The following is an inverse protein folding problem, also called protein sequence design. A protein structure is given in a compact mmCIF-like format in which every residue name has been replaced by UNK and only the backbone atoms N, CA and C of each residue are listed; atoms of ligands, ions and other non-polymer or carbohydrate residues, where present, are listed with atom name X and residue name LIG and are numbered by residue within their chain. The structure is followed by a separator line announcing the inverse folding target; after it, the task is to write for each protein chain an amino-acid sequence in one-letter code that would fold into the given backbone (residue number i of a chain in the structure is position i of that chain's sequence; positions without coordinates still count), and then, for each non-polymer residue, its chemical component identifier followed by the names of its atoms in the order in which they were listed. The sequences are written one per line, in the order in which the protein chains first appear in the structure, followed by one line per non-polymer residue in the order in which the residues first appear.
data_IF_785899779815
#
_entry.id   IF_785899779815
#
_cell.length_a   1.000
_cell.length_b   1.000
_cell.length_c   1.000
_cell.angle_alpha   90.00
_cell.angle_beta   90.00
_cell.angle_gamma   90.00
#
_symmetry.space_group_name_H-M   'P 1'
#
loop_
_entity.id
_entity.type
_entity.pdbx_description
1 polymer ?
#
# COMPACT_ATOMS: atom_id res chain seq x y z
N UNK A 1 14.25 15.73 -8.43
CA UNK A 1 13.87 15.28 -9.77
C UNK A 1 12.73 14.46 -9.69
N UNK A 2 11.62 14.47 -10.09
CA UNK A 2 10.72 12.81 -9.81
C UNK A 2 11.95 11.80 -10.66
N UNK A 3 12.11 10.85 -10.56
CA UNK A 3 11.98 9.41 -11.63
C UNK A 3 11.30 7.91 -10.74
N UNK A 4 11.04 8.03 -11.87
CA UNK A 4 9.75 6.68 -11.71
C UNK A 4 10.35 5.38 -11.44
N UNK A 5 10.70 4.67 -10.13
CA UNK A 5 10.76 3.52 -9.88
C UNK A 5 10.71 2.29 -10.97
N UNK A 6 11.50 1.70 -11.26
CA UNK A 6 11.83 0.58 -12.10
C UNK A 6 10.97 -0.71 -11.18
N UNK A 7 10.00 -1.46 -11.60
CA UNK A 7 9.22 -2.49 -10.84
C UNK A 7 9.66 -3.51 -11.72
N UNK A 8 10.26 -3.61 -13.17
CA UNK A 8 9.74 -4.61 -14.10
C UNK A 8 10.86 -6.10 -13.26
N UNK A 9 11.77 -5.56 -12.40
CA UNK A 9 12.49 -7.13 -11.78
C UNK A 9 11.49 -7.93 -10.88
N UNK A 10 10.27 -7.78 -10.61
CA UNK A 10 8.98 -8.10 -10.14
C UNK A 10 8.35 -9.43 -10.89
N UNK A 11 8.44 -9.32 -11.95
CA UNK A 11 7.61 -9.99 -13.23
C UNK A 11 9.23 -11.04 -13.18
N UNK A 12 9.95 -11.40 -12.98
CA UNK A 12 11.30 -11.78 -13.63
C UNK A 12 11.19 -13.18 -13.16
N UNK A 13 10.50 -14.36 -14.07
CA UNK A 13 10.63 -16.22 -13.90
C UNK A 13 12.10 -16.17 -13.25
N UNK A 14 12.45 -17.45 -12.10
CA UNK A 14 13.08 -18.26 -12.13
C UNK A 14 12.70 -19.17 -12.46
N UNK A 15 14.04 -20.35 -12.94
CA UNK A 15 13.94 -21.42 -12.41
C UNK A 15 14.11 -22.22 -11.33
N UNK A 16 13.91 -23.55 -10.69
CA UNK A 16 14.02 -24.31 -9.53
C UNK A 16 14.59 -23.98 -9.01
N UNK A 17 16.63 -24.09 -9.55
CA UNK A 17 17.60 -23.74 -8.79
C UNK A 17 17.58 -22.00 -9.30
N UNK A 18 17.46 -21.14 -9.90
CA UNK A 18 18.00 -19.95 -9.31
C UNK A 18 17.26 -19.82 -8.57
N UNK A 19 15.67 -20.01 -8.19
CA UNK A 19 14.96 -19.61 -7.16
C UNK A 19 15.65 -20.19 -5.67
N UNK A 20 16.15 -21.14 -5.53
CA UNK A 20 16.48 -22.05 -4.58
C UNK A 20 18.28 -20.83 -3.94
N UNK A 21 18.87 -20.31 -5.27
CA UNK A 21 19.51 -19.52 -5.20
C UNK A 21 19.73 -17.98 -4.59
N UNK A 22 18.56 -17.36 -5.06
CA UNK A 22 18.30 -16.13 -4.83
C UNK A 22 17.47 -16.02 -3.13
N UNK A 23 16.75 -17.49 -3.05
CA UNK A 23 16.21 -17.14 -1.46
C UNK A 23 17.75 -17.38 -0.70
N UNK A 24 18.52 -18.38 -1.14
CA UNK A 24 20.18 -18.29 -0.01
C UNK A 24 20.43 -16.89 0.00
N UNK A 25 20.62 -16.26 -0.37
CA UNK A 25 21.09 -14.98 -1.07
C UNK A 25 20.52 -14.23 -0.68
N UNK A 26 19.38 -13.11 -1.14
CA UNK A 26 18.77 -12.26 -0.50
C UNK A 26 18.19 -12.15 0.40
N UNK A 27 17.55 -11.06 1.03
CA UNK A 27 17.07 -10.77 2.23
C UNK A 27 16.15 -9.25 2.19
N UNK A 28 15.39 -9.26 2.72
CA UNK A 28 14.29 -7.75 2.35
C UNK A 28 15.21 -7.10 3.42
N UNK A 29 15.29 -6.16 2.33
CA UNK A 29 15.31 -4.73 3.25
C UNK A 29 14.25 -3.99 3.51
N UNK A 30 14.18 -4.03 4.90
CA UNK A 30 13.11 -3.18 5.79
C UNK A 30 13.43 -1.82 5.50
N UNK A 31 12.81 -1.27 4.70
CA UNK A 31 12.39 0.48 4.34
C UNK A 31 11.39 0.25 5.29
N UNK A 32 10.97 1.50 5.76
CA UNK A 32 9.95 1.76 6.99
C UNK A 32 9.51 2.66 6.61
N UNK A 33 7.87 3.00 5.91
CA UNK A 33 7.35 4.20 6.12
C UNK A 33 6.16 4.44 6.92
N UNK A 34 5.79 5.57 7.85
CA UNK A 34 5.10 5.66 8.46
C UNK A 34 3.72 6.64 7.97
N UNK A 35 2.18 6.81 8.08
CA UNK A 35 1.60 7.29 7.79
C UNK A 35 1.40 8.70 8.80
N UNK A 36 1.38 9.75 8.62
CA UNK A 36 1.42 11.29 9.30
C UNK A 36 0.10 11.12 10.01
N UNK A 37 -1.18 10.34 9.12
CA UNK A 37 -2.24 10.61 9.02
C UNK A 37 -3.02 10.01 10.72
N UNK A 38 -2.14 9.01 11.45
CA UNK A 38 -2.53 8.29 12.52
C UNK A 38 -1.67 8.85 14.05
N UNK A 39 -0.86 9.78 13.92
CA UNK A 39 -1.02 11.42 14.85
C UNK A 39 -1.55 12.06 15.09
N UNK A 40 -2.84 12.23 13.98
CA UNK A 40 -4.25 12.80 14.48
C UNK A 40 -4.67 11.87 15.37
N UNK A 41 -5.69 12.76 16.45
CA UNK A 41 -6.29 12.26 17.83
C UNK A 41 -7.32 11.32 17.36
N UNK A 42 -7.10 10.65 16.60
CA UNK A 42 -7.80 9.54 16.21
C UNK A 42 -9.02 9.23 17.08
N UNK A 43 -10.03 8.45 16.95
CA UNK A 43 -11.56 8.49 17.72
C UNK A 43 -12.37 7.90 16.74
N UNK A 44 -13.17 6.86 17.48
CA UNK A 44 -14.13 6.01 16.91
C UNK A 44 -15.83 6.60 17.16
N UNK A 45 -16.40 5.42 16.74
CA UNK A 45 -18.52 5.79 16.72
C UNK A 45 -18.67 6.15 18.07
N UNK A 46 -17.66 6.23 18.97
CA UNK A 46 -18.28 6.46 20.45
C UNK A 46 -17.71 7.68 21.20
N UNK A 47 -16.31 8.00 20.43
CA UNK A 47 -15.16 8.74 21.26
C UNK A 47 -15.00 9.58 20.13
N UNK A 48 -14.75 10.77 20.94
CA UNK A 48 -14.37 12.13 19.85
C UNK A 48 -12.78 11.89 19.47
N UNK A 49 -11.78 11.87 20.56
CA UNK A 49 -10.35 11.55 20.30
C UNK A 49 -10.11 10.78 21.42
N UNK A 50 -8.71 10.07 21.24
CA UNK A 50 -8.16 9.31 22.11
C UNK A 50 -6.72 10.47 22.87
N UNK A 51 -6.35 11.34 21.80
CA UNK A 51 -5.01 12.08 22.33
C UNK A 51 -5.46 13.65 21.76
N UNK A 52 -4.69 14.56 22.45
CA UNK A 52 -4.60 15.62 21.92
C UNK A 52 -4.21 15.87 20.72
N UNK A 53 -5.35 17.05 19.87
CA UNK A 53 -4.80 17.44 18.46
C UNK A 53 -3.54 17.99 18.02
N UNK A 54 -2.90 17.78 17.24
CA UNK A 54 -1.66 17.89 17.37
C UNK A 54 -1.15 18.49 15.71
N UNK A 55 -0.54 20.06 15.12
CA UNK A 55 -0.36 20.34 13.80
C UNK A 55 0.71 19.90 13.31
N UNK A 56 1.02 19.97 11.86
CA UNK A 56 1.53 19.45 11.11
C UNK A 56 2.93 19.36 11.13
N UNK A 57 3.40 20.71 12.38
CA UNK A 57 4.70 21.14 12.80
C UNK A 57 5.55 19.35 13.94
N UNK A 58 4.02 19.54 14.94
CA UNK A 58 4.28 18.87 16.59
C UNK A 58 4.31 17.62 15.76
N UNK A 59 3.43 17.26 14.62
CA UNK A 59 3.22 15.65 14.27
C UNK A 59 4.66 15.24 13.47
N UNK A 60 5.29 15.94 12.99
CA UNK A 60 6.56 15.86 12.27
C UNK A 60 8.34 15.79 13.41
N UNK A 61 7.90 16.87 14.22
CA UNK A 61 8.35 16.50 15.20
C UNK A 61 8.58 14.73 16.17
N UNK A 62 7.59 14.48 16.55
CA UNK A 62 7.35 13.16 16.73
C UNK A 62 7.64 11.67 15.70
N UNK A 63 7.65 12.12 14.11
CA UNK A 63 8.10 11.56 13.39
C UNK A 63 9.75 11.21 13.12
N UNK A 64 10.23 12.51 13.13
CA UNK A 64 11.46 12.50 13.43
C UNK A 64 12.39 11.97 14.47
N UNK A 65 12.11 11.20 15.92
CA UNK A 65 11.78 10.25 17.13
C UNK A 65 12.06 8.80 16.37
N UNK A 66 11.08 8.87 15.17
CA UNK A 66 10.97 7.17 14.82
C UNK A 66 12.08 6.42 13.81
N UNK A 67 13.04 7.59 13.41
CA UNK A 67 14.55 7.44 12.86
C UNK A 67 15.25 6.40 13.67
N UNK A 68 15.22 6.35 14.81
CA UNK A 68 15.97 5.25 15.95
C UNK A 68 15.06 3.92 15.84
N UNK A 69 14.38 3.76 14.55
CA UNK A 69 13.13 2.33 14.86
C UNK A 69 13.17 1.95 13.40
N UNK A 70 14.03 2.56 12.62
CA UNK A 70 14.67 2.21 11.10
C UNK A 70 13.23 2.76 10.22
N UNK A 71 12.91 3.67 10.69
CA UNK A 71 11.79 4.90 9.69
C UNK A 71 12.56 5.56 8.84
N UNK A 72 12.57 5.82 7.56
CA UNK A 72 13.27 6.30 6.42
C UNK A 72 12.06 7.08 5.75
N UNK A 73 10.87 6.71 5.80
CA UNK A 73 9.89 7.56 5.09
C UNK A 73 8.77 7.80 5.95
N UNK A 74 7.85 8.98 5.22
CA UNK A 74 6.34 9.57 5.80
C UNK A 74 5.62 9.41 4.79
N UNK A 75 4.92 9.12 4.77
CA UNK A 75 3.47 9.55 3.64
C UNK A 75 2.06 10.56 4.10
N UNK A 76 1.52 10.99 3.60
CA UNK A 76 0.67 12.21 4.18
C UNK A 76 -0.57 12.38 3.36
N UNK A 77 -1.85 13.08 3.46
CA UNK A 77 -2.71 13.39 2.14
C UNK A 77 -2.68 14.68 2.52
N UNK A 78 -2.90 14.93 0.53
CA UNK A 78 -3.10 15.98 -0.05
C UNK A 78 -4.83 16.70 -0.12
N UNK A 79 -4.98 18.05 0.66
CA UNK A 79 -4.48 18.80 1.11
C UNK A 79 -3.60 19.28 2.31
N UNK A 80 -4.41 18.22 3.04
CA UNK A 80 -4.84 18.50 4.20
C UNK A 80 -3.34 18.52 5.26
N UNK A 81 -2.74 17.71 4.78
CA UNK A 81 -1.78 17.19 5.55
C UNK A 81 -0.52 17.80 5.32
N UNK A 82 -0.48 17.57 3.54
CA UNK A 82 0.78 18.09 2.72
C UNK A 82 0.25 18.83 1.67
N UNK A 83 0.49 19.91 1.54
CA UNK A 83 0.44 20.84 0.33
C UNK A 83 1.46 21.93 -0.01
N UNK A 84 1.57 22.94 -0.76
CA UNK A 84 2.77 23.58 -1.59
C UNK A 84 3.13 24.51 -0.31
N UNK A 85 2.27 25.03 0.99
CA UNK A 85 2.73 26.12 1.43
C UNK A 85 3.20 25.21 2.87
N UNK A 86 3.52 24.05 3.42
CA UNK A 86 3.82 23.15 4.00
C UNK A 86 4.77 21.96 3.89
N UNK A 87 5.37 21.86 2.20
CA UNK A 87 6.19 20.86 2.09
C UNK A 87 7.58 21.59 2.34
N UNK A 88 8.15 22.54 2.90
CA UNK A 88 8.87 22.67 3.25
C UNK A 88 9.24 22.10 4.54
N UNK A 89 8.36 21.27 5.43
CA UNK A 89 8.61 20.78 6.71
C UNK A 89 8.87 19.35 6.50
N UNK A 90 8.69 18.85 5.29
CA UNK A 90 8.95 17.48 5.25
C UNK A 90 10.53 17.60 4.37
N UNK A 91 10.72 18.63 3.80
CA UNK A 91 11.95 18.53 2.99
C UNK A 91 13.09 18.83 4.59
N UNK A 92 12.96 20.06 5.59
CA UNK A 92 13.39 19.78 6.91
C UNK A 92 13.53 18.35 7.90
N UNK A 93 12.67 17.88 7.46
CA UNK A 93 12.30 16.17 8.37
C UNK A 93 13.75 15.45 7.77
N UNK A 94 13.44 15.84 6.13
CA UNK A 94 14.79 14.92 5.40
C UNK A 94 15.82 14.93 5.91
N UNK A 95 15.73 16.13 5.71
CA UNK A 95 17.49 16.77 5.76
C UNK A 95 18.11 16.73 7.84
N UNK A 96 16.95 16.62 8.34
CA UNK A 96 17.37 16.53 10.17
C UNK A 96 17.30 15.19 10.70
N UNK A 97 16.71 14.67 9.71
CA UNK A 97 16.26 13.16 10.52
C UNK A 97 16.32 11.63 9.63
N UNK A 98 16.25 12.01 8.29
CA UNK A 98 16.76 11.23 6.94
C UNK A 98 15.40 10.73 6.77
N UNK A 99 14.16 11.16 7.22
CA UNK A 99 12.95 10.26 6.71
C UNK A 99 12.36 11.39 5.78
N UNK A 100 12.02 11.14 4.32
CA UNK A 100 11.99 11.76 3.33
C UNK A 100 10.40 11.38 3.52
N UNK A 101 9.41 12.12 2.63
CA UNK A 101 8.17 12.27 1.90
C UNK A 101 8.03 11.57 1.06
N UNK A 102 7.62 10.00 1.42
CA UNK A 102 7.50 8.89 0.17
C UNK A 102 6.54 9.09 -0.68
N UNK A 103 5.37 8.91 0.00
CA UNK A 103 4.21 9.45 -1.31
C UNK A 103 3.24 10.24 -0.28
N UNK A 104 2.20 10.92 -1.57
CA UNK A 104 1.03 11.37 -0.60
C UNK A 104 -0.21 11.10 -1.39
N UNK A 105 -1.47 10.69 -0.74
CA UNK A 105 -2.99 10.35 -1.54
C UNK A 105 -3.70 11.38 -1.62
N UNK A 106 -4.27 11.95 -2.45
CA UNK A 106 -5.45 12.79 -2.42
C UNK A 106 -6.42 12.46 -1.50
N UNK A 107 -6.75 13.56 -0.84
CA UNK A 107 -7.79 13.39 0.90
C UNK A 107 -9.38 13.59 -0.18
N UNK A 108 -9.47 12.72 -1.45
CA UNK A 108 -10.77 12.63 -2.24
C UNK A 108 -12.17 12.03 -1.28
N UNK A 109 -11.97 11.36 -0.15
CA UNK A 109 -12.79 11.06 0.58
C UNK A 109 -13.21 11.49 1.81
N UNK A 110 -13.21 12.36 2.36
CA UNK A 110 -12.97 13.37 3.69
C UNK A 110 -13.89 14.55 2.90
N UNK A 111 -14.01 15.25 1.43
CA UNK A 111 -14.93 16.09 1.07
C UNK A 111 -15.80 15.55 1.48
N UNK A 112 -17.04 16.87 1.92
CA UNK A 112 -18.51 16.55 1.60
C UNK A 112 -19.54 16.58 0.36
N UNK A 113 -18.65 16.83 -0.30
CA UNK A 113 -18.75 16.75 -1.97
C UNK A 113 -18.86 15.55 -2.26
N UNK A 114 -18.24 14.35 -1.71
CA UNK A 114 -17.52 13.41 -2.17
C UNK A 114 -18.59 12.18 -1.52
N UNK A 115 -19.70 12.46 -0.32
CA UNK A 115 -20.56 11.63 -0.05
C UNK A 115 -20.80 10.58 -0.98
N UNK A 116 -21.07 10.69 -2.54
CA UNK A 116 -21.54 9.77 -3.42
C UNK A 116 -20.56 9.37 -4.36
N UNK A 117 -19.19 9.38 -3.80
CA UNK A 117 -18.16 8.98 -4.93
C UNK A 117 -16.89 10.27 -5.06
N UNK A 118 -16.21 10.19 -5.34
CA UNK A 118 -15.05 11.09 -5.98
C UNK A 118 -14.64 11.30 -7.68
N UNK A 119 -14.28 10.21 -8.14
CA UNK A 119 -14.27 10.48 -9.40
C UNK A 119 -15.03 9.78 -9.96
N UNK A 120 -16.22 9.04 -9.36
CA UNK A 120 -17.01 8.06 -9.58
C UNK A 120 -18.94 8.76 -9.63
N UNK A 121 -18.81 10.26 -8.83
CA UNK A 121 -19.75 10.59 -8.52
C UNK A 121 -20.50 11.04 -9.78
N UNK A 122 -22.18 10.83 -9.66
CA UNK A 122 -22.55 11.44 -10.89
C UNK A 122 -22.38 12.74 -11.03
N UNK A 123 -22.23 13.82 -10.40
CA UNK A 123 -22.09 15.14 -10.13
C UNK A 123 -21.01 15.17 -10.94
N UNK A 124 -20.92 15.93 -12.22
CA UNK A 124 -19.50 16.40 -13.20
C UNK A 124 -18.95 17.36 -12.46
N UNK A 125 -19.74 17.88 -11.97
CA UNK A 125 -19.21 19.26 -11.31
C UNK A 125 -18.10 18.79 -9.80
N UNK A 126 -18.97 17.73 -9.39
CA UNK A 126 -17.78 17.28 -8.11
C UNK A 126 -16.54 16.59 -8.86
N UNK A 127 -16.81 15.26 -9.70
CA UNK A 127 -15.95 15.09 -10.93
C UNK A 127 -14.30 15.83 -10.88
N UNK A 128 -15.14 16.79 -11.03
CA UNK A 128 -13.76 18.21 -12.01
C UNK A 128 -13.44 18.71 -10.76
N UNK A 129 -14.09 18.89 -10.18
CA UNK A 129 -13.44 19.55 -8.77
C UNK A 129 -11.95 18.43 -7.98
N UNK A 130 -12.45 17.16 -7.83
CA UNK A 130 -11.72 16.15 -7.49
C UNK A 130 -10.54 16.11 -8.30
N UNK A 131 -10.64 15.65 -9.94
CA UNK A 131 -9.49 15.73 -10.92
C UNK A 131 -8.97 17.45 -10.63
N UNK A 132 -9.19 18.18 -10.31
CA UNK A 132 -8.10 19.34 -9.72
C UNK A 132 -7.28 19.30 -8.78
N UNK A 133 -7.67 18.57 -7.53
CA UNK A 133 -7.26 18.32 -6.30
C UNK A 133 -6.15 17.28 -6.73
N UNK A 134 -6.20 15.98 -7.42
CA UNK A 134 -5.94 15.10 -7.91
C UNK A 134 -4.30 15.33 -9.12
N UNK A 135 -4.84 15.97 -9.45
CA UNK A 135 -3.94 16.92 -10.58
C UNK A 135 -3.02 17.81 -9.77
N UNK A 136 -3.45 18.59 -8.44
CA UNK A 136 -2.31 18.99 -8.14
C UNK A 136 -1.65 18.02 -6.89
N UNK A 137 -2.21 16.72 -6.63
CA UNK A 137 -1.28 16.14 -5.84
C UNK A 137 -0.19 15.48 -6.84
N UNK A 138 -0.11 14.92 -7.96
CA UNK A 138 0.46 14.07 -9.03
C UNK A 138 1.32 15.89 -8.86
N UNK A 139 1.24 17.00 -9.26
CA UNK A 139 2.46 17.78 -9.53
C UNK A 139 3.28 18.34 -8.54
N UNK A 140 2.84 17.99 -6.56
CA UNK A 140 3.43 17.95 -5.31
C UNK A 140 4.30 16.68 -5.76
N UNK A 141 3.68 15.86 -6.17
CA UNK A 141 4.54 14.15 -5.78
C UNK A 141 5.77 14.64 -7.05
N UNK A 142 5.75 15.08 -7.75
CA UNK A 142 6.74 15.02 -8.99
C UNK A 142 7.46 16.16 -8.56
N UNK A 143 7.38 17.66 -8.12
CA UNK A 143 7.97 18.53 -7.37
C UNK A 143 8.68 17.87 -6.01
N UNK A 144 8.67 17.13 -5.01
CA UNK A 144 8.54 16.27 -3.44
C UNK A 144 9.79 15.55 -3.70
N UNK A 145 9.36 14.89 -4.93
CA UNK A 145 10.20 13.72 -5.60
C UNK A 145 9.86 12.45 -4.94
N UNK A 146 8.44 12.25 -4.21
CA UNK A 146 8.33 10.87 -4.19
C UNK A 146 8.23 10.02 -5.45
N UNK A 147 7.97 8.96 -4.61
CA UNK A 147 8.18 7.62 -5.22
C UNK A 147 6.80 7.61 -6.03
N UNK A 148 5.48 7.59 -5.80
CA UNK A 148 4.42 7.24 -6.20
C UNK A 148 2.81 8.86 -5.49
N UNK A 149 2.07 8.68 -6.41
CA UNK A 149 0.52 8.85 -5.45
C UNK A 149 0.09 8.06 -5.08
N UNK A 150 -0.20 7.88 -3.65
CA UNK A 150 -1.51 6.95 -3.21
C UNK A 150 -2.82 7.13 -3.82
N UNK A 151 -3.66 6.32 -4.03
CA UNK A 151 -4.54 6.10 -4.53
C UNK A 151 -5.96 4.99 -3.90
N UNK A 152 -6.20 5.65 -2.51
CA UNK A 152 -7.59 4.91 -2.10
C UNK A 152 -8.70 5.58 -2.24
N UNK A 153 -9.31 4.80 -3.59
CA UNK A 153 -11.04 4.79 -3.74
C UNK A 153 -11.99 4.92 -2.65
N UNK A 154 -11.77 5.24 -1.58
CA UNK A 154 -12.79 4.27 -0.30
C UNK A 154 -14.12 5.18 -0.34
N UNK A 155 -14.22 5.72 -0.87
CA UNK A 155 -15.51 6.58 -0.63
C UNK A 155 -15.86 6.31 -2.20
N UNK A 156 -15.61 6.13 -3.23
CA UNK A 156 -16.09 5.50 -4.57
C UNK A 156 -16.99 4.37 -4.52
N UNK A 157 -18.07 4.00 -4.65
CA UNK A 157 -18.67 2.84 -4.47
C UNK A 157 -19.74 3.22 -4.81
N UNK A 158 -21.03 2.04 -4.25
CA UNK A 158 -22.50 2.42 -4.31
C UNK A 158 -23.10 1.70 -2.97
N UNK A 159 -24.15 2.07 -2.85
CA UNK A 159 -25.01 1.49 -1.58
C UNK A 159 -25.59 -0.02 -1.98
N UNK A 160 -26.34 0.21 -2.65
CA UNK A 160 -27.07 -1.08 -3.32
C UNK A 160 -27.28 -1.27 -4.50
N UNK A 161 -26.68 -2.79 -5.45
CA UNK A 161 -26.77 -3.38 -6.32
C UNK A 161 -27.93 -3.54 -7.54
N UNK A 162 -28.98 -2.64 -6.76
CA UNK A 162 -30.15 -2.51 -7.88
C UNK A 162 -30.66 -1.06 -8.20
N UNK A 163 -30.18 -0.71 -9.34
CA UNK A 163 -30.30 0.69 -10.34
C UNK A 163 -29.21 1.17 -9.98
N UNK A 164 -28.05 0.31 -9.77
CA UNK A 164 -26.53 1.04 -9.98
C UNK A 164 -26.01 1.19 -11.56
N UNK A 165 -25.70 1.99 -11.91
CA UNK A 165 -25.14 2.08 -13.53
C UNK A 165 -23.51 1.99 -13.30
N UNK A 166 -23.34 0.68 -13.49
CA UNK A 166 -21.83 -0.02 -13.13
C UNK A 166 -21.12 1.00 -14.35
N UNK A 167 -21.30 1.04 -15.73
CA UNK A 167 -20.56 1.11 -16.62
C UNK A 167 -20.01 2.87 -16.67
N UNK A 168 -21.31 3.38 -16.20
CA UNK A 168 -21.24 4.99 -16.56
C UNK A 168 -20.10 5.31 -15.17
N UNK A 169 -20.32 4.81 -14.10
CA UNK A 169 -19.31 4.58 -12.19
C UNK A 169 -17.99 4.30 -12.58
N UNK A 170 -17.92 2.94 -13.41
CA UNK A 170 -16.12 2.61 -14.23
C UNK A 170 -15.74 3.79 -15.31
N UNK A 171 -16.91 4.53 -16.40
CA UNK A 171 -16.27 4.76 -17.43
C UNK A 171 -15.71 6.62 -16.77
N UNK A 172 -16.41 7.20 -15.54
CA UNK A 172 -16.01 8.43 -15.28
C UNK A 172 -14.92 8.10 -14.14
N UNK A 173 -14.81 7.31 -13.34
CA UNK A 173 -13.52 7.10 -12.50
C UNK A 173 -11.98 6.93 -13.73
N UNK A 174 -11.96 5.80 -14.13
CA UNK A 174 -11.14 5.55 -14.95
C UNK A 174 -10.82 6.72 -16.05
N UNK A 175 -11.79 7.11 -16.88
CA UNK A 175 -11.67 8.26 -17.91
C UNK A 175 -10.85 9.78 -17.20
N UNK A 176 -11.54 10.16 -16.01
CA UNK A 176 -11.36 10.77 -14.81
C UNK A 176 -9.65 11.01 -14.24
N UNK A 177 -9.04 9.42 -14.07
CA UNK A 177 -7.80 9.47 -13.67
C UNK A 177 -6.78 9.64 -14.94
N UNK A 178 -7.50 8.73 -15.75
CA UNK A 178 -6.57 8.82 -17.32
C UNK A 178 -6.13 10.29 -17.64
N UNK A 179 -6.95 11.33 -17.58
CA UNK A 179 -7.00 12.32 -17.56
C UNK A 179 -6.16 13.12 -16.68
N UNK A 180 -6.08 13.08 -15.66
CA UNK A 180 -4.96 13.53 -14.42
C UNK A 180 -3.70 13.06 -14.93
N UNK A 181 -3.45 11.55 -15.12
CA UNK A 181 -2.02 11.02 -15.30
C UNK A 181 -1.64 11.67 -16.72
N UNK A 182 -2.32 12.18 -17.49
CA UNK A 182 -1.99 12.79 -19.23
C UNK A 182 -1.28 14.40 -19.33
N UNK A 183 -2.44 14.89 -17.82
CA UNK A 183 -2.01 16.19 -18.13
C UNK A 183 -0.76 16.35 -16.82
N UNK A 184 -0.33 15.42 -16.29
CA UNK A 184 0.70 15.20 -15.03
C UNK A 184 1.57 13.63 -15.48
N UNK A 185 2.31 13.88 -17.38
CA UNK A 185 2.84 12.69 -17.61
C UNK A 185 4.27 12.19 -16.77
N UNK A 186 4.09 10.51 -16.82
CA UNK A 186 5.33 10.50 -16.38
C UNK A 186 5.55 9.85 -14.62
N UNK A 187 4.23 10.07 -13.54
CA UNK A 187 3.46 9.77 -12.26
C UNK A 187 3.03 8.38 -12.58
N UNK A 188 3.44 7.41 -11.15
CA UNK A 188 2.46 6.35 -11.31
C UNK A 188 1.97 6.95 -9.75
N UNK A 189 0.62 6.03 -9.93
CA UNK A 189 0.25 5.61 -8.60
C UNK A 189 0.07 4.59 -8.23
N UNK A 190 -0.05 4.61 -6.77
CA UNK A 190 -0.34 3.25 -6.29
C UNK A 190 -1.64 2.89 -5.85
N UNK A 191 -2.45 2.09 -6.59
CA UNK A 191 -3.67 1.84 -6.04
C UNK A 191 -3.96 1.19 -4.80
N UNK A 192 -4.67 1.17 -3.99
CA UNK A 192 -5.02 0.47 -3.28
C UNK A 192 -6.58 0.06 -2.91
N UNK A 193 -6.76 -1.13 -3.20
CA UNK A 193 -8.01 -1.62 -3.58
C UNK A 193 -8.98 -2.03 -1.53
N UNK A 194 -10.15 -2.06 -2.29
CA UNK A 194 -10.55 -2.02 -0.17
C UNK A 194 -11.91 -3.04 -0.62
N UNK A 195 -12.62 -3.75 -0.32
CA UNK A 195 -13.78 -3.96 -0.87
C UNK A 195 -15.04 -3.41 -0.03
N UNK A 196 -15.19 -2.36 0.85
CA UNK A 196 -16.00 -2.21 1.55
C UNK A 196 -15.09 -0.71 2.96
N UNK A 197 -16.21 0.25 2.80
CA UNK A 197 -15.86 1.19 3.65
C UNK A 197 -14.86 2.26 3.42
N UNK A 198 -14.94 3.47 3.66
CA UNK A 198 -16.75 4.23 4.17
C UNK A 198 -18.13 3.67 3.04
N UNK A 199 -17.67 3.56 1.65
CA UNK A 199 -18.69 3.20 0.86
C UNK A 199 -19.14 1.92 1.21
N UNK A 200 -20.17 0.86 1.31
CA UNK A 200 -20.58 0.03 1.84
C UNK A 200 -20.36 -1.06 0.57
N UNK A 201 -20.00 -0.92 -0.97
CA UNK A 201 -19.71 -1.42 -1.80
C UNK A 201 -18.69 -0.79 -2.65
N UNK A 202 -16.79 -1.02 -2.54
CA UNK A 202 -16.09 -0.19 -2.73
C UNK A 202 -16.31 -0.27 -4.55
N UNK A 203 -15.91 0.50 -5.76
CA UNK A 203 -15.92 0.66 -6.79
C UNK A 203 -14.86 -0.44 -7.13
N UNK A 204 -13.78 -0.93 -6.65
CA UNK A 204 -12.47 -2.06 -6.73
C UNK A 204 -12.19 -2.45 -5.86
N UNK A 205 -12.84 -3.65 -5.43
CA UNK A 205 -13.65 -4.22 -4.30
C UNK A 205 -11.89 -5.35 -3.81
N UNK A 206 -11.05 -5.62 -4.63
CA UNK A 206 -10.28 -7.07 -4.92
C UNK A 206 -9.10 -6.83 -5.92
N UNK A 207 -7.86 -7.45 -5.37
CA UNK A 207 -6.65 -7.28 -6.59
C UNK A 207 -6.99 -7.72 -8.41
N UNK A 208 -8.01 -8.22 -8.42
CA UNK A 208 -8.12 -8.41 -10.13
C UNK A 208 -9.07 -7.89 -10.67
N UNK A 209 -10.50 -6.28 -9.78
CA UNK A 209 -10.95 -5.64 -9.95
C UNK A 209 -9.75 -4.87 -10.07
N UNK A 210 -8.71 -4.04 -9.27
CA UNK A 210 -7.79 -3.31 -9.77
C UNK A 210 -6.96 -3.37 -10.68
N UNK A 211 -6.66 -4.59 -10.57
CA UNK A 211 -5.95 -4.99 -12.23
C UNK A 211 -6.06 -4.48 -13.58
N UNK A 212 -7.97 -5.23 -13.62
CA UNK A 212 -8.92 -4.84 -14.89
C UNK A 212 -8.89 -3.22 -15.19
N UNK A 213 -8.83 -2.29 -13.74
CA UNK A 213 -8.87 -0.91 -13.49
C UNK A 213 -7.85 -0.52 -13.93
N UNK A 214 -6.68 -0.72 -13.62
CA UNK A 214 -5.07 -0.20 -14.41
C UNK A 214 -5.26 -0.70 -15.65
N UNK A 215 -5.35 -2.07 -15.94
CA UNK A 215 -5.35 -1.63 -17.61
C UNK A 215 -6.23 -0.80 -18.47
N UNK A 216 -7.56 -1.05 -18.02
CA UNK A 216 -8.13 0.38 -18.96
C UNK A 216 -7.96 1.99 -18.52
N UNK A 217 -7.34 2.12 -17.28
CA UNK A 217 -6.83 3.94 -17.13
C UNK A 217 -5.57 3.57 -18.14
N UNK A 218 -4.72 2.92 -18.27
CA UNK A 218 -3.45 3.11 -19.21
C UNK A 218 -3.81 2.65 -20.69
N UNK A 219 -5.31 1.98 -21.28
CA UNK A 219 -5.58 1.67 -22.54
C UNK A 219 -6.05 3.54 -22.95
N UNK A 220 -6.56 3.78 -21.98
CA UNK A 220 -7.39 5.66 -22.02
C UNK A 220 -5.97 6.34 -22.25
N UNK A 221 -4.73 6.53 -22.16
CA UNK A 221 -4.00 7.21 -21.74
C UNK A 221 -3.53 7.89 -23.63
N UNK A 222 -3.03 8.99 -23.82
CA UNK A 222 -2.99 9.44 -24.75
C UNK A 222 -1.82 10.65 -24.81
N UNK A 223 -0.95 10.75 -23.86
CA UNK A 223 -0.21 11.72 -23.62
C UNK A 223 1.65 10.89 -24.09
N UNK A 224 2.28 11.36 -25.09
CA UNK A 224 3.48 10.56 -26.06
C UNK A 224 4.40 9.67 -24.88
N UNK A 225 4.69 10.80 -23.47
CA UNK A 225 5.62 10.35 -22.13
C UNK A 225 4.99 8.94 -22.15
N UNK A 226 3.53 9.09 -21.43
CA UNK A 226 2.85 7.79 -20.61
C UNK A 226 2.84 6.98 -21.57
N UNK A 227 2.21 7.01 -22.99
CA UNK A 227 2.14 6.34 -23.95
C UNK A 227 3.93 5.09 -24.20
N UNK A 228 5.22 6.30 -24.23
CA UNK A 228 6.54 5.81 -23.96
C UNK A 228 6.44 4.68 -22.84
N UNK A 229 6.20 4.98 -21.50
CA UNK A 229 6.76 4.87 -20.53
C UNK A 229 6.16 3.17 -20.59
N UNK A 230 5.09 2.92 -20.83
CA UNK A 230 4.19 1.82 -21.35
C UNK A 230 4.80 0.88 -22.18
N UNK A 231 5.32 1.22 -23.45
CA UNK A 231 5.88 0.46 -24.62
C UNK A 231 7.29 -0.10 -24.02
N UNK A 232 7.70 0.59 -23.20
CA UNK A 232 9.35 0.35 -22.31
C UNK A 232 8.79 -0.54 -21.62
N UNK A 233 7.97 -1.17 -20.92
CA UNK A 233 7.09 -2.23 -20.13
C UNK A 233 7.17 -2.16 -18.57
N UNK A 234 7.01 -0.34 -18.43
CA UNK A 234 6.52 0.17 -17.32
C UNK A 234 4.94 0.47 -17.05
N UNK A 235 4.97 0.33 -16.11
CA UNK A 235 3.43 0.72 -15.41
C UNK A 235 3.24 2.20 -15.24
N UNK A 236 2.03 2.60 -15.15
CA UNK A 236 1.76 4.28 -14.26
C UNK A 236 0.43 3.83 -13.38
N UNK A 237 -0.47 2.52 -13.60
CA UNK A 237 -1.14 2.27 -12.89
C UNK A 237 -0.81 1.17 -11.70
N UNK A 238 0.57 1.60 -10.32
CA UNK A 238 1.03 0.06 -9.80
C UNK A 238 -0.10 0.10 -8.62
N UNK A 239 0.50 -1.01 -7.69
CA UNK A 239 -0.14 -0.93 -6.72
C UNK A 239 0.35 -0.44 -5.15
N UNK A 240 -0.01 -0.39 -3.96
CA UNK A 240 -0.18 -0.27 -2.66
C UNK A 240 -0.53 -1.36 -1.81
N UNK A 241 -0.48 -2.40 -2.63
CA UNK A 241 -1.84 -3.22 -1.42
C UNK A 241 -1.81 -3.48 0.33
N UNK A 242 -2.99 -3.23 0.79
CA UNK A 242 -2.53 -3.31 2.28
C UNK A 242 -3.24 -4.51 2.84
N UNK A 243 -2.53 -4.96 3.35
CA UNK A 243 -2.73 -6.45 4.53
C UNK A 243 -3.96 -6.56 5.14
N UNK A 244 -4.64 -5.25 5.44
CA UNK A 244 -6.27 -5.20 6.12
C UNK A 244 -7.17 -5.40 5.02
N UNK A 245 -6.81 -4.87 4.07
CA UNK A 245 -7.97 -4.49 3.21
C UNK A 245 -7.83 -5.72 2.18
N UNK A 246 -6.45 -6.83 1.96
CA UNK A 246 -6.72 -7.67 1.23
C UNK A 246 -8.10 -8.81 2.10
N UNK A 247 -7.25 -8.73 3.25
CA UNK A 247 -7.77 -9.63 4.23
C UNK A 247 -9.56 -9.30 4.35
N UNK A 248 -9.88 -8.24 4.25
CA UNK A 248 -11.73 -7.78 4.44
C UNK A 248 -12.34 -8.49 2.94
N UNK A 249 -11.36 -8.36 1.94
CA UNK A 249 -11.62 -9.22 0.57
C UNK A 249 -11.94 -10.62 0.81
N UNK A 250 -11.32 -11.38 1.48
CA UNK A 250 -11.10 -12.62 1.83
C UNK A 250 -10.38 -13.23 0.86
N UNK A 251 -8.91 -12.38 0.01
CA UNK A 251 -8.14 -13.19 -0.59
C UNK A 251 -7.08 -13.45 0.26
N UNK A 252 -6.35 -14.38 -0.59
CA UNK A 252 -5.13 -14.91 0.22
C UNK A 252 -3.71 -13.80 0.06
N UNK A 253 -3.32 -13.63 1.19
CA UNK A 253 -1.89 -12.42 1.01
C UNK A 253 -1.42 -12.83 0.11
N UNK A 254 -0.26 -13.92 -0.02
CA UNK A 254 0.60 -13.98 -1.02
C UNK A 254 -0.06 -13.47 -2.09
N UNK A 255 -0.61 -14.95 -2.61
CA UNK A 255 -1.22 -15.07 -3.83
C UNK A 255 -1.66 -13.80 -4.61
N UNK A 256 -2.05 -12.60 -3.80
CA UNK A 256 -2.86 -11.18 -4.10
C UNK A 256 -2.00 -10.56 -5.04
N UNK A 257 -1.02 -10.85 -4.09
CA UNK A 257 0.50 -9.96 -3.79
C UNK A 257 1.41 -10.85 -5.52
N UNK A 258 1.27 -11.92 -5.64
CA UNK A 258 1.90 -12.36 -6.52
C UNK A 258 1.65 -11.82 -7.99
N UNK A 259 -0.26 -11.87 -7.68
CA UNK A 259 -1.10 -11.61 -9.10
C UNK A 259 -0.12 -10.17 -9.69
N UNK A 260 -0.23 -9.01 -8.69
CA UNK A 260 0.61 -7.73 -8.78
C UNK A 260 2.00 -7.34 -9.37
N UNK A 261 2.74 -8.67 -8.87
CA UNK A 261 4.22 -8.74 -9.17
C UNK A 261 4.82 -9.46 -10.59
N UNK A 262 3.51 -10.10 -11.02
CA UNK A 262 3.49 -11.24 -12.05
C UNK A 262 3.33 -9.73 -13.23
N UNK A 263 3.19 -8.64 -12.96
CA UNK A 263 2.25 -7.52 -13.71
C UNK A 263 3.44 -6.63 -13.63
N UNK A 264 4.94 -6.52 -12.77
CA UNK A 264 5.51 -5.58 -12.50
C UNK A 264 4.89 -4.62 -11.70
N UNK A 265 4.03 -4.40 -10.91
CA UNK A 265 3.19 -3.51 -10.19
C UNK A 265 2.69 -3.04 -9.03
N UNK A 266 3.47 -3.51 -8.10
CA UNK A 266 3.63 -3.72 -6.52
C UNK A 266 4.82 -2.07 -6.69
N UNK A 267 3.62 -1.42 -6.26
CA UNK A 267 4.76 0.12 -6.12
C UNK A 267 5.49 -0.49 -4.30
N UNK A 268 4.58 -0.25 -3.40
CA UNK A 268 4.72 -0.32 -2.30
C UNK A 268 3.54 -1.31 -1.50
N UNK A 269 3.75 -1.49 -0.27
CA UNK A 269 3.10 -2.48 0.54
C UNK A 269 2.70 -1.93 1.83
N UNK A 270 1.26 -1.50 2.37
CA UNK A 270 1.09 -1.60 3.51
C UNK A 270 0.92 -2.62 4.47
N UNK A 271 1.43 -2.56 5.68
CA UNK A 271 1.44 -3.77 6.64
C UNK A 271 0.33 -3.15 7.81
N UNK A 272 -0.11 -3.89 8.53
CA UNK A 272 -0.99 -4.21 9.61
C UNK A 272 -1.34 -5.32 9.77
N UNK A 273 -2.13 -5.37 10.42
CA UNK A 273 -3.27 -6.67 10.83
C UNK A 273 -4.65 -6.56 11.03
N UNK A 274 -5.46 -7.60 10.63
CA UNK A 274 -7.13 -7.45 10.09
C UNK A 274 -7.46 -8.65 10.26
N UNK A 275 -8.69 -8.63 11.30
CA UNK A 275 -9.40 -10.07 11.67
C UNK A 275 -10.18 -10.37 10.30
N UNK A 276 -10.46 -11.65 10.12
CA UNK A 276 -11.74 -11.92 8.87
C UNK A 276 -13.10 -11.03 9.27
N UNK A 277 -13.68 -10.56 8.35
CA UNK A 277 -14.97 -10.55 8.56
C UNK A 277 -15.50 -8.93 9.16
N UNK A 278 -14.85 -8.47 9.68
CA UNK A 278 -14.96 -6.91 10.54
C UNK A 278 -14.36 -5.77 9.40
N UNK A 279 -14.99 -4.92 10.11
CA UNK A 279 -14.32 -2.87 9.52
C UNK A 279 -12.74 -3.33 9.46
N UNK A 280 -12.49 -2.31 8.92
CA UNK A 280 -10.88 -2.12 8.67
C UNK A 280 -10.72 -1.29 10.69
N UNK A 281 -9.87 -2.24 10.85
CA UNK A 281 -8.78 -1.87 12.19
C UNK A 281 -7.63 -1.34 12.24
N UNK A 282 -7.26 -1.18 11.00
CA UNK A 282 -5.70 -1.26 10.77
C UNK A 282 -4.52 -1.51 12.62
N UNK A 283 -5.10 -3.09 12.83
CA UNK A 283 -3.92 -3.48 14.07
C UNK A 283 -2.64 -3.16 13.91
N UNK A 284 -1.79 -3.33 14.70
CA UNK A 284 -0.52 -3.77 14.77
C UNK A 284 -0.10 -4.85 14.22
N UNK A 285 0.67 -4.94 13.33
CA UNK A 285 1.58 -5.88 12.88
C UNK A 285 1.37 -7.62 13.75
N UNK A 286 1.21 -8.47 13.43
CA UNK A 286 1.61 -9.70 13.90
C UNK A 286 0.63 -9.61 15.29
N UNK A 287 -0.41 -9.06 15.13
CA UNK A 287 -1.27 -9.75 16.53
C UNK A 287 -2.76 -10.62 16.27
N UNK A 288 -2.76 -10.45 14.93
CA UNK A 288 -3.80 -11.52 14.31
C UNK A 288 -2.59 -11.95 12.65
N UNK A 289 -3.24 -12.99 12.47
CA UNK A 289 -2.69 -13.46 10.81
C UNK A 289 -1.01 -13.05 11.11
N UNK A 290 -0.14 -13.54 11.86
CA UNK A 290 1.08 -13.76 11.94
C UNK A 290 1.18 -14.38 10.23
N UNK A 291 0.77 -15.80 10.76
CA UNK A 291 0.98 -16.96 9.62
C UNK A 291 1.05 -15.88 8.11
N UNK A 292 -0.37 -15.83 7.82
CA UNK A 292 -0.49 -14.97 6.47
C UNK A 292 0.74 -13.63 6.45
N UNK A 293 1.11 -13.24 7.00
CA UNK A 293 1.77 -11.77 6.67
C UNK A 293 2.93 -12.31 6.85
N UNK A 294 3.83 -13.48 7.61
CA UNK A 294 4.77 -14.17 7.36
C UNK A 294 4.90 -14.74 5.84
N UNK A 295 3.93 -15.88 5.53
CA UNK A 295 3.83 -16.18 3.74
C UNK A 295 3.79 -14.72 3.39
N UNK A 296 3.42 -13.56 3.12
CA UNK A 296 3.49 -12.39 2.13
C UNK A 296 5.03 -12.23 2.49
N UNK A 297 5.76 -12.29 3.35
CA UNK A 297 7.13 -11.83 3.29
C UNK A 297 8.01 -12.44 2.55
N UNK A 298 7.89 -14.12 2.73
CA UNK A 298 8.32 -15.48 2.07
C UNK A 298 8.25 -14.87 0.76
N UNK A 299 7.28 -14.78 -0.22
CA UNK A 299 6.25 -14.44 -1.27
C UNK A 299 7.54 -13.49 -1.90
N UNK A 300 7.19 -12.17 -1.16
CA UNK A 300 8.22 -10.86 -1.20
C UNK A 300 9.56 -11.07 -1.56
N UNK A 301 10.42 -11.98 -0.44
CA UNK A 301 11.56 -12.53 -0.65
C UNK A 301 11.93 -13.10 -2.32
N UNK A 302 10.85 -13.92 -2.53
CA UNK A 302 10.67 -15.04 -3.79
C UNK A 302 11.09 -13.88 -4.90
N UNK A 303 10.52 -12.81 -5.39
CA UNK A 303 10.36 -11.79 -6.27
C UNK A 303 11.27 -10.91 -6.40
N UNK A 304 11.80 -10.90 -5.02
CA UNK A 304 13.26 -9.92 -4.74
C UNK A 304 12.42 -8.20 -4.65
N UNK A 305 11.24 -8.56 -3.68
CA UNK A 305 10.39 -7.16 -3.62
C UNK A 305 11.94 -5.88 -2.87
N UNK A 306 12.02 -4.74 -2.95
CA UNK A 306 12.73 -3.64 -2.73
C UNK A 306 12.19 -2.80 -2.50
N UNK A 307 11.39 -2.24 -1.97
CA UNK A 307 10.71 -1.21 -1.93
C UNK A 307 10.10 -1.05 -0.24
N UNK A 308 9.53 0.00 0.09
CA UNK A 308 8.79 0.33 1.41
C UNK A 308 7.86 -0.30 2.24
N UNK A 309 8.10 -0.71 3.18
CA UNK A 309 6.68 -0.98 3.85
C UNK A 309 6.45 0.26 5.16
N UNK A 310 5.01 0.04 4.34
CA UNK A 310 3.88 1.62 4.94
C UNK A 310 3.56 0.52 6.13
N UNK A 311 3.84 1.67 7.03
CA UNK A 311 2.64 1.12 8.52
C UNK A 311 1.67 1.96 8.51
N UNK A 312 0.27 1.00 8.28
CA UNK A 312 -0.91 1.48 8.29
C UNK A 312 -1.97 0.84 9.18
N UNK A 313 -1.72 1.73 10.05
CA UNK A 313 -1.98 1.20 11.79
C UNK A 313 -2.77 2.26 12.02
N UNK A 314 -3.68 1.77 12.94
CA UNK A 314 -4.26 2.80 14.03
C UNK A 314 -4.28 2.80 15.68
N UNK A 315 -3.01 3.42 16.22
CA UNK A 315 -3.18 3.36 17.57
C UNK A 315 -3.93 3.71 18.42
N UNK A 316 -4.83 4.03 18.08
CA UNK A 316 -5.54 5.13 19.15
C UNK A 316 -5.15 5.23 20.51
N UNK A 317 -5.47 4.40 21.44
CA UNK A 317 -5.27 4.23 22.86
C UNK A 317 -3.35 4.21 23.21
N UNK A 318 -2.84 3.54 22.01
CA UNK A 318 -1.47 3.24 22.24
C UNK A 318 -0.58 4.32 21.92
N UNK A 319 0.57 4.95 22.75
CA UNK A 319 1.36 6.11 22.03
C UNK A 319 1.70 5.86 20.42
N UNK A 320 1.89 6.51 20.12
CA UNK A 320 2.48 6.44 18.19
C UNK A 320 3.87 5.78 18.12
N UNK A 321 4.57 6.48 18.99
CA UNK A 321 6.22 6.06 19.08
C UNK A 321 6.03 4.62 19.64
N UNK A 322 5.43 4.42 20.57
CA UNK A 322 5.13 2.67 21.08
C UNK A 322 4.80 1.91 19.90
N UNK A 323 3.66 2.27 19.11
CA UNK A 323 3.11 1.08 18.66
C UNK A 323 3.99 1.28 17.00
N UNK A 324 4.73 2.07 16.48
CA UNK A 324 5.80 2.68 15.47
C UNK A 324 6.87 1.59 16.09
N UNK A 325 7.09 1.24 17.40
CA UNK A 325 8.60 0.88 17.71
C UNK A 325 7.97 -0.67 17.66
N UNK A 326 7.20 -1.05 18.27
CA UNK A 326 6.62 -2.67 18.32
C UNK A 326 6.33 -3.08 16.91
N UNK A 327 5.59 -2.14 15.64
CA UNK A 327 5.68 -2.71 13.88
C UNK A 327 6.92 -2.84 13.69
N UNK A 328 7.90 -1.78 14.28
CA UNK A 328 8.91 -2.06 13.37
C UNK A 328 9.93 -3.33 13.82
N UNK A 329 9.91 -3.63 15.45
CA UNK A 329 10.17 -5.08 15.37
C UNK A 329 9.73 -6.24 14.95
N UNK A 330 9.16 -6.60 15.35
CA UNK A 330 7.77 -7.35 14.63
C UNK A 330 7.83 -7.81 13.73
N UNK A 331 8.32 -6.59 12.24
CA UNK A 331 8.76 -6.89 11.03
C UNK A 331 9.86 -7.78 10.90
N UNK A 332 10.89 -7.01 11.61
CA UNK A 332 12.24 -7.19 11.64
C UNK A 332 11.92 -9.18 12.18
N UNK A 333 11.24 -9.69 13.21
CA UNK A 333 11.30 -11.17 13.72
C UNK A 333 10.98 -11.54 12.34
N UNK A 334 9.72 -11.02 11.95
CA UNK A 334 8.95 -11.88 10.53
C UNK A 334 10.16 -12.11 9.75
N UNK A 335 10.83 -11.09 9.20
CA UNK A 335 11.93 -11.64 8.22
C UNK A 335 13.20 -11.98 8.97
N UNK A 336 13.34 -12.28 9.84
CA UNK A 336 14.70 -13.22 10.40
C UNK A 336 14.08 -14.18 10.26
N UNK A 337 13.12 -14.46 10.68
CA UNK A 337 12.01 -15.83 10.99
C UNK A 337 12.15 -16.83 9.19
N UNK A 338 11.60 -15.88 8.19
CA UNK A 338 11.63 -15.75 6.40
C UNK A 338 13.30 -16.49 6.48
N UNK A 339 14.04 -15.90 6.79
CA UNK A 339 15.46 -15.81 6.38
C UNK A 339 15.94 -17.54 6.94
N UNK A 340 15.40 -17.87 7.75
CA UNK A 340 15.84 -18.60 8.57
C UNK A 340 15.06 -20.21 7.72
N UNK A 341 13.87 -19.91 6.94
CA UNK A 341 13.95 -21.32 6.77
C UNK A 341 14.34 -22.02 6.00
N UNK A 342 13.83 -23.11 5.53
CA UNK A 342 14.68 -24.08 5.06
C UNK A 342 13.93 -24.09 3.80
N UNK A 343 14.63 -23.22 3.11
CA UNK A 343 14.34 -22.81 1.81
C UNK A 343 13.97 -24.07 0.83
N UNK A 344 15.23 -24.85 0.94
CA UNK A 344 15.77 -26.54 -0.26
C UNK A 344 14.24 -27.11 0.03
N UNK A 345 14.03 -27.70 1.39
CA UNK A 345 12.81 -28.20 1.27
C UNK A 345 11.44 -27.53 1.40
N UNK A 346 10.90 -26.54 2.03
CA UNK A 346 9.80 -25.50 1.33
C UNK A 346 9.36 -25.91 -0.39
N UNK A 347 10.54 -25.98 -1.27
CA UNK A 347 10.49 -25.81 -2.43
C UNK A 347 10.12 -27.47 -2.88
N UNK A 348 11.26 -28.31 -2.48
CA UNK A 348 10.54 -29.79 -2.09
C UNK A 348 9.83 -29.73 -2.27
N UNK A 349 8.51 -29.50 -1.05
CA UNK A 349 7.57 -30.02 -0.73
C UNK A 349 6.79 -28.92 -2.00
N UNK A 350 6.61 -28.40 -2.60
CA UNK A 350 5.88 -27.50 -3.62
C UNK A 350 6.27 -28.19 -5.29
N UNK A 351 7.11 -28.58 -5.44
CA UNK A 351 7.66 -29.02 -6.48
C UNK A 351 7.18 -30.87 -6.50
N UNK A 352 7.20 -31.58 -5.61
CA UNK A 352 7.07 -32.70 -5.22
C UNK A 352 6.16 -33.28 -4.26
N UNK A 353 5.16 -32.58 -4.22
CA UNK A 353 4.00 -32.56 -2.91
C UNK A 353 3.56 -34.16 -2.74
N UNK A 354 3.95 -35.43 -3.68
CA UNK A 354 3.40 -36.97 -3.56
C UNK A 354 4.31 -37.36 -2.27
N UNK A 355 5.93 -36.85 -2.58
CA UNK A 355 6.71 -37.58 -1.37
C UNK A 355 6.75 -36.57 -0.48
N UNK A 356 6.23 -35.28 -0.36
CA UNK A 356 6.94 -34.69 1.16
C UNK A 356 4.88 -34.50 1.33
N UNK A 357 4.28 -35.15 1.69
CA UNK A 357 2.93 -34.95 2.32
C UNK A 357 2.89 -34.60 3.59
N UNK A 358 2.38 -33.60 4.16
CA UNK A 358 2.51 -33.04 5.90
C UNK A 358 3.95 -32.12 6.06
N UNK A 359 4.91 -31.91 5.23
CA UNK A 359 5.96 -31.61 4.63
C UNK A 359 6.06 -29.99 5.47
N UNK A 360 5.35 -28.98 4.85
CA UNK A 360 4.73 -27.91 5.01
C UNK A 360 4.35 -27.55 6.48
N UNK A 361 3.22 -28.42 7.03
CA UNK A 361 3.00 -28.23 8.58
C UNK A 361 3.90 -28.64 9.42
N UNK A 362 4.95 -29.65 8.86
CA UNK A 362 5.85 -29.88 9.23
C UNK A 362 7.08 -28.96 10.07
N UNK A 363 7.77 -28.21 8.77
CA UNK A 363 8.38 -27.26 8.89
C UNK A 363 7.61 -26.04 9.61
N UNK A 364 6.71 -25.98 9.50
CA UNK A 364 5.86 -24.78 10.51
C UNK A 364 5.81 -24.95 11.98
N UNK A 365 5.39 -26.21 12.09
CA UNK A 365 5.44 -26.72 13.78
C UNK A 365 6.84 -26.46 14.43
N UNK A 366 7.78 -26.95 13.54
CA UNK A 366 9.44 -26.94 14.23
C UNK A 366 9.58 -25.15 14.06
N UNK A 367 8.87 -24.16 13.59
CA UNK A 367 9.45 -22.98 13.03
C UNK A 367 8.87 -22.05 14.38
N UNK A 368 7.78 -22.41 14.72
CA UNK A 368 7.19 -21.83 16.12
C UNK A 368 7.39 -22.52 17.34
N UNK A 369 8.50 -23.66 17.66
CA UNK A 369 8.35 -24.20 18.58
C UNK A 369 9.63 -23.45 19.23
N UNK A 370 8.86 -23.01 20.39
CA UNK A 370 10.29 -22.15 21.82
C UNK A 370 11.47 -22.97 21.45
N UNK A 371 12.42 -22.41 21.66
CA UNK A 371 13.99 -23.01 21.50
C UNK A 371 14.39 -22.42 23.08
N UNK A 372 13.91 -23.66 23.95
CA UNK A 372 14.54 -23.14 25.21
C UNK A 372 16.00 -22.88 24.94
N UNK A 373 16.56 -21.50 25.11
CA UNK A 373 17.87 -21.18 25.39
C UNK A 373 18.86 -21.86 26.14
#
# INVERSE_FOLDING_TARGET
MYTLPDLRHQAKRRSPEELLKHLASFSLELKISVGIWYFAPGGGRFHERYVPDLNIGERLELAAQMAKYGVTGIEAHYPSEVNEGNLHLYKNLEKEAGIRLLAMGPDSFRHPDCEFGSLSNPDRKKREAVQKSLIGALKLVKEAGCTHMGLWPGIDGFLYPLGTVYYDMWDWFEGALAECLDEVPGVRIGLETKPYEPAPNNIYRNTADGLVMAHDVEARLKNPVNRKLLSEGHCLVGFQPEIGHVMMGFEILPYSYMRITREARLQHVHVNSQPLGNYDQDLNLGVVNWQDAEALLYALKMVGYNGYFGLDINPERMPVLEAVRINSRVLSIMNERVNALPHEKLLDCFYHPEANRGGIESILAESYAIRKK
#
